data_IF_143187736299
#
_entry.id   IF_143187736299
#
_cell.length_a   1.000
_cell.length_b   1.000
_cell.length_c   1.000
_cell.angle_alpha   90.00
_cell.angle_beta   90.00
_cell.angle_gamma   90.00
#
_symmetry.space_group_name_H-M   'P 1'
#
loop_
_entity.id
_entity.type
_entity.pdbx_description
1 polymer ?
#
# COMPACT_ATOMS: atom_id res chain seq x y z
N UNK A 1 -6.35 12.07 0.53
CA UNK A 1 -6.52 13.11 -1.08
C UNK A 1 -5.70 11.93 -1.95
N UNK A 2 -6.86 11.51 -2.69
CA UNK A 2 -6.78 10.56 -3.76
C UNK A 2 -5.35 10.90 -4.69
N UNK A 3 -5.34 12.31 -4.96
CA UNK A 3 -4.17 12.80 -5.98
C UNK A 3 -3.07 12.97 -5.49
N UNK A 4 -3.02 13.49 -4.22
CA UNK A 4 -1.38 12.70 -2.76
C UNK A 4 -1.32 11.26 -2.99
N UNK A 5 -1.82 10.35 -3.11
CA UNK A 5 -1.89 9.37 -2.84
C UNK A 5 -1.10 8.74 -4.31
N UNK A 6 -1.73 9.23 -5.58
CA UNK A 6 -0.89 8.67 -7.11
C UNK A 6 0.15 9.20 -6.97
N UNK A 7 0.32 10.75 -6.60
CA UNK A 7 1.65 11.37 -6.85
C UNK A 7 2.96 10.56 -6.23
N UNK A 8 2.64 9.98 -4.70
CA UNK A 8 3.19 9.49 -4.09
C UNK A 8 3.97 8.07 -4.65
N UNK A 9 2.61 7.44 -4.76
CA UNK A 9 2.96 5.85 -5.16
C UNK A 9 3.83 5.95 -6.60
N UNK A 10 3.41 6.52 -7.72
CA UNK A 10 3.49 6.80 -9.00
C UNK A 10 5.21 7.30 -8.94
N UNK A 11 5.61 8.21 -8.04
CA UNK A 11 6.93 8.48 -7.59
C UNK A 11 7.75 7.56 -7.02
N UNK A 12 6.62 6.82 -5.99
CA UNK A 12 7.99 5.15 -5.60
C UNK A 12 8.65 4.29 -6.60
N UNK A 13 7.44 3.85 -8.07
CA UNK A 13 8.10 2.82 -8.42
C UNK A 13 8.13 3.55 -10.01
N UNK A 14 8.11 4.60 -10.56
CA UNK A 14 8.59 5.40 -11.55
C UNK A 14 9.97 6.09 -11.84
N UNK A 15 11.17 5.34 -11.83
CA UNK A 15 12.62 5.86 -11.57
C UNK A 15 12.47 7.21 -12.62
N UNK A 16 11.53 7.85 -13.44
CA UNK A 16 11.79 9.00 -14.56
C UNK A 16 11.07 10.13 -13.76
N UNK A 17 10.69 10.10 -13.16
CA UNK A 17 9.68 11.16 -12.12
C UNK A 17 11.31 11.89 -10.97
N UNK A 18 11.53 12.93 -10.98
CA UNK A 18 12.64 13.95 -10.93
C UNK A 18 12.28 14.74 -9.26
N UNK A 19 10.99 14.46 -9.63
CA UNK A 19 10.68 15.61 -8.44
C UNK A 19 9.31 14.82 -7.96
N UNK A 20 8.73 14.92 -6.14
CA UNK A 20 7.79 14.80 -6.25
C UNK A 20 7.07 15.30 -5.02
N UNK A 21 6.06 16.39 -5.04
CA UNK A 21 5.11 16.77 -4.21
C UNK A 21 4.04 16.50 -3.84
N UNK A 22 3.36 15.50 -3.24
CA UNK A 22 1.93 14.65 -2.37
C UNK A 22 1.62 15.59 -1.83
N UNK A 23 0.26 16.40 -1.67
CA UNK A 23 -0.52 17.05 -0.85
C UNK A 23 -1.31 16.35 -0.17
N UNK A 24 -1.15 16.66 1.04
CA UNK A 24 -2.07 16.38 1.93
C UNK A 24 -2.10 15.01 2.15
N UNK A 25 -1.46 13.73 1.85
CA UNK A 25 -1.09 12.43 2.01
C UNK A 25 -0.41 11.77 2.60
N UNK A 26 0.69 12.23 2.54
CA UNK A 26 1.83 11.55 4.04
C UNK A 26 1.09 11.18 5.22
N UNK A 27 1.27 10.66 5.75
CA UNK A 27 1.23 10.24 7.37
C UNK A 27 1.53 9.27 7.99
N UNK A 28 1.35 9.08 8.98
CA UNK A 28 1.79 7.69 9.84
C UNK A 28 0.86 7.06 9.98
N UNK A 29 -0.40 7.77 9.77
CA UNK A 29 -2.29 7.39 10.08
C UNK A 29 -2.70 6.58 8.92
N UNK A 30 -3.36 5.59 9.27
CA UNK A 30 -4.10 4.75 7.52
C UNK A 30 -5.04 6.19 8.08
N UNK A 31 -5.57 6.64 6.52
CA UNK A 31 -6.72 7.17 5.69
C UNK A 31 -7.54 6.20 5.44
N UNK A 32 -9.00 6.67 6.15
CA UNK A 32 -10.11 5.61 6.12
C UNK A 32 -11.10 5.90 5.00
N UNK A 33 -10.97 7.26 4.19
CA UNK A 33 -11.88 7.93 3.64
C UNK A 33 -12.56 7.55 2.68
N UNK A 34 -11.82 7.24 1.53
CA UNK A 34 -11.66 6.70 -0.04
C UNK A 34 -10.74 5.84 -0.16
N UNK A 35 -11.54 4.39 -1.12
CA UNK A 35 -10.70 3.39 -1.73
C UNK A 35 -9.27 3.73 -2.78
N UNK A 36 -9.52 5.25 -3.54
CA UNK A 36 -8.27 5.73 -3.86
C UNK A 36 -6.95 6.45 -2.94
N UNK A 37 -7.73 6.33 -1.60
CA UNK A 37 -6.26 6.61 -0.74
C UNK A 37 -5.76 5.23 -0.42
N UNK A 38 -6.22 4.16 -0.49
CA UNK A 38 -6.08 2.90 0.32
C UNK A 38 -5.71 1.76 -1.01
N UNK A 39 -4.28 1.80 -0.99
CA UNK A 39 -3.38 0.63 -1.64
C UNK A 39 -3.70 -0.67 -1.06
N UNK A 40 -4.84 -1.53 -1.26
CA UNK A 40 -4.81 -2.92 -0.37
C UNK A 40 -4.07 -3.62 -0.44
N UNK A 41 -3.33 -4.57 0.18
CA UNK A 41 -1.98 -5.55 0.16
C UNK A 41 -0.72 -4.50 0.47
N UNK A 42 -0.50 -3.51 -0.26
CA UNK A 42 0.70 -2.80 -0.44
C UNK A 42 0.62 -2.21 1.32
N UNK A 43 0.09 -2.45 2.10
CA UNK A 43 0.26 -1.66 3.25
C UNK A 43 0.22 -2.77 4.38
N UNK A 44 0.69 -3.67 4.11
CA UNK A 44 1.01 -4.89 4.97
C UNK A 44 2.64 -4.64 5.65
N UNK A 45 1.98 -4.40 7.06
CA UNK A 45 3.49 -3.73 7.45
C UNK A 45 4.82 -2.63 7.37
N UNK A 46 3.93 -1.74 6.69
CA UNK A 46 4.16 -0.83 5.53
C UNK A 46 3.04 0.69 5.41
N UNK A 47 3.29 1.93 5.29
CA UNK A 47 2.70 3.14 5.52
C UNK A 47 2.88 4.08 4.64
N UNK A 48 2.41 5.01 4.62
CA UNK A 48 2.93 6.20 3.73
C UNK A 48 4.32 6.58 3.70
N UNK A 49 4.54 6.85 5.02
CA UNK A 49 6.10 7.39 5.28
C UNK A 49 6.82 6.51 4.72
N UNK A 50 6.92 5.25 4.58
CA UNK A 50 7.73 4.07 3.78
C UNK A 50 7.41 4.10 2.75
N UNK A 51 6.42 4.45 1.80
CA UNK A 51 6.55 4.98 0.24
C UNK A 51 7.05 5.68 0.44
N UNK A 52 6.65 7.26 0.85
CA UNK A 52 7.59 8.76 0.60
C UNK A 52 9.17 8.85 0.48
N UNK A 53 9.51 7.37 1.57
CA UNK A 53 10.85 6.78 1.57
C UNK A 53 11.74 6.23 0.33
N UNK A 54 10.45 5.50 -0.50
CA UNK A 54 11.01 4.74 -1.81
C UNK A 54 11.66 5.71 -2.47
N UNK A 55 11.22 6.94 -2.48
CA UNK A 55 11.75 8.19 -3.53
C UNK A 55 13.16 9.00 -3.20
N UNK A 56 13.32 8.88 -1.87
CA UNK A 56 14.78 9.23 -1.39
C UNK A 56 15.89 8.39 -2.59
N UNK A 57 17.05 9.17 -2.56
CA UNK A 57 17.15 10.54 -2.08
C UNK A 57 16.72 11.59 -3.49
N UNK A 58 15.93 11.72 -4.34
CA UNK A 58 15.48 12.54 -5.09
C UNK A 58 14.28 13.98 -4.55
N UNK A 59 14.19 14.76 -4.99
CA UNK A 59 13.33 15.83 -3.98
C UNK A 59 12.12 15.22 -3.79
N UNK A 60 11.31 15.65 -2.92
CA UNK A 60 10.28 15.67 -2.27
C UNK A 60 9.85 16.37 -1.61
N UNK A 61 8.82 17.25 -1.78
CA UNK A 61 8.15 17.91 -0.67
C UNK A 61 6.46 17.51 -0.20
N UNK A 62 6.67 18.05 0.60
CA UNK A 62 5.07 17.25 1.23
C UNK A 62 4.47 18.43 1.96
N UNK A 63 2.84 18.57 2.07
CA UNK A 63 2.50 19.89 3.58
C UNK A 63 1.08 18.77 4.17
N UNK A 64 1.43 19.16 5.60
CA UNK A 64 0.40 18.67 6.21
C UNK A 64 -1.20 19.45 6.31
N UNK A 65 -2.11 18.92 6.89
CA UNK A 65 -3.64 19.81 6.94
C UNK A 65 -3.81 19.81 8.66
N UNK A 66 -4.89 20.63 8.83
CA UNK A 66 -5.56 19.99 10.12
C UNK A 66 -6.52 18.83 9.62
N UNK A 67 -6.23 17.53 9.76
CA UNK A 67 -6.26 16.52 9.02
C UNK A 67 -5.64 15.35 9.98
N UNK A 68 -5.55 14.11 9.22
CA UNK A 68 -4.89 12.65 9.32
C UNK A 68 -3.28 13.45 9.07
N UNK A 69 -3.04 13.64 8.62
CA UNK A 69 -1.65 14.66 8.18
C UNK A 69 -0.64 14.94 9.04
N UNK A 70 -1.52 16.11 10.15
CA UNK A 70 -1.20 16.74 11.01
C UNK A 70 -0.04 15.84 11.82
N UNK A 71 -0.06 14.62 12.29
CA UNK A 71 1.27 14.27 13.06
C UNK A 71 3.06 14.43 12.51
N UNK A 72 2.29 14.87 11.26
CA UNK A 72 3.84 14.65 10.17
C UNK A 72 5.18 14.64 10.68
N UNK A 73 4.87 16.55 11.28
CA UNK A 73 5.78 17.33 11.41
C UNK A 73 6.69 16.55 12.86
N UNK A 74 5.77 15.88 13.73
CA UNK A 74 6.42 15.05 14.80
C UNK A 74 6.80 13.60 14.65
N UNK A 75 6.07 12.27 14.09
CA UNK A 75 6.35 11.42 14.15
C UNK A 75 7.09 10.99 12.78
N UNK A 76 6.09 11.30 11.23
CA UNK A 76 6.92 10.64 10.02
C UNK A 76 7.93 11.49 9.79
N UNK A 77 8.11 12.73 9.47
CA UNK A 77 9.02 13.76 8.75
C UNK A 77 10.36 13.97 9.59
N UNK A 78 10.51 13.36 10.81
CA UNK A 78 11.97 13.32 11.27
C UNK A 78 12.70 11.64 10.70
N UNK A 79 11.76 10.54 10.22
CA UNK A 79 12.19 9.53 10.04
C UNK A 79 12.88 9.80 8.25
N UNK A 80 11.82 10.53 8.07
CA UNK A 80 11.80 10.98 6.49
C UNK A 80 13.15 11.77 6.34
N UNK A 81 13.50 12.34 7.23
CA UNK A 81 14.60 13.32 6.89
C UNK A 81 16.22 13.09 7.58
N UNK A 82 15.94 11.74 8.77
CA UNK A 82 16.64 10.63 9.09
C UNK A 82 17.69 9.68 7.90
N UNK A 83 16.63 9.68 6.99
CA UNK A 83 16.58 8.70 5.54
C UNK A 83 17.13 9.34 4.50
N UNK A 84 17.06 10.99 4.42
CA UNK A 84 17.31 11.51 3.51
C UNK A 84 18.61 12.33 3.76
N UNK A 85 19.14 12.09 5.38
CA UNK A 85 20.56 12.19 5.70
C UNK A 85 21.36 11.04 5.51
N UNK A 86 20.74 10.22 5.54
CA UNK A 86 21.91 8.90 5.44
C UNK A 86 22.45 9.18 3.51
N UNK A 87 21.75 9.70 3.18
CA UNK A 87 21.94 10.13 1.48
C UNK A 87 22.82 10.83 1.11
N UNK A 88 22.94 11.78 2.33
CA UNK A 88 23.43 13.32 2.20
C UNK A 88 22.71 14.15 1.50
N UNK A 89 21.73 13.82 1.53
CA UNK A 89 20.35 15.04 0.76
C UNK A 89 19.36 15.61 1.57
N UNK A 90 20.20 15.78 3.04
CA UNK A 90 19.12 16.26 3.96
C UNK A 90 17.65 17.66 3.23
N UNK A 91 18.15 18.00 2.42
CA UNK A 91 17.61 19.36 2.04
C UNK A 91 16.84 19.02 0.61
N UNK A 92 16.84 18.09 0.39
CA UNK A 92 16.06 17.50 -0.65
C UNK A 92 14.82 16.74 0.01
N UNK A 93 14.11 17.13 1.23
CA UNK A 93 12.98 16.27 1.39
C UNK A 93 12.30 18.06 2.14
N UNK A 94 11.23 18.42 2.29
CA UNK A 94 10.21 19.64 2.54
C UNK A 94 9.27 18.95 2.90
N UNK A 95 8.92 19.42 4.26
CA UNK A 95 7.60 19.93 5.01
C UNK A 95 7.04 20.79 5.02
N UNK A 96 6.02 21.29 4.45
CA UNK A 96 4.96 22.43 4.63
C UNK A 96 4.14 22.10 5.79
N UNK A 97 4.43 22.94 6.93
CA UNK A 97 3.55 22.73 7.92
C UNK A 97 2.01 23.59 7.48
N UNK A 98 0.83 22.78 7.71
CA UNK A 98 -0.38 23.42 7.17
C UNK A 98 -1.55 23.47 8.23
N UNK A 99 -0.99 22.58 9.42
CA UNK A 99 -2.07 22.36 10.30
C UNK A 99 -3.25 22.92 10.75
N UNK A 100 -2.75 24.61 10.44
CA UNK A 100 -3.75 26.01 10.89
C UNK A 100 -4.92 25.71 10.09
N UNK A 101 -4.58 25.21 8.65
CA UNK A 101 -5.80 25.28 7.43
C UNK A 101 -6.54 23.71 7.64
N UNK A 102 -7.73 23.59 7.28
CA UNK A 102 -8.37 22.21 7.03
C UNK A 102 -7.93 21.77 5.35
N UNK A 103 -8.10 20.34 5.16
CA UNK A 103 -7.79 19.86 3.76
C UNK A 103 -7.98 20.41 2.70
N UNK A 104 -7.18 20.97 2.02
CA UNK A 104 -7.48 21.83 0.47
C UNK A 104 -5.46 21.42 0.18
N UNK A 105 -5.63 22.28 -1.20
CA UNK A 105 -4.63 22.71 -1.75
C UNK A 105 -4.62 24.24 -2.12
N UNK A 106 -4.36 25.40 -1.07
CA UNK A 106 -4.45 26.35 -1.07
C UNK A 106 -3.24 27.14 -1.97
N UNK A 107 -3.48 28.47 -1.85
CA UNK A 107 -2.33 29.13 -2.35
C UNK A 107 -1.18 28.74 -1.66
N UNK A 108 -0.85 29.02 -0.63
CA UNK A 108 0.36 29.06 0.65
C UNK A 108 1.21 27.59 -0.05
N UNK A 109 0.51 26.49 -0.23
CA UNK A 109 0.75 25.38 -0.52
C UNK A 109 1.38 25.23 -1.44
N UNK A 110 0.61 25.83 -2.77
CA UNK A 110 1.15 26.16 -4.56
C UNK A 110 2.17 26.98 -4.12
N UNK A 111 1.76 27.92 -3.92
CA UNK A 111 3.21 28.75 -3.61
C UNK A 111 4.57 28.13 -3.16
N UNK A 112 4.64 27.36 -1.81
CA UNK A 112 5.58 26.62 -1.53
C UNK A 112 5.99 25.43 -2.22
N UNK A 113 5.10 24.89 -2.93
CA UNK A 113 5.71 23.79 -3.93
C UNK A 113 6.05 24.51 -5.40
N UNK A 114 5.85 25.56 -6.31
CA UNK A 114 6.77 26.45 -7.19
C UNK A 114 8.02 26.29 -6.82
N UNK A 115 8.14 26.81 -5.26
CA UNK A 115 9.13 27.60 -5.12
C UNK A 115 10.05 26.48 -4.48
N UNK A 116 9.82 25.27 -4.04
CA UNK A 116 10.56 23.97 -4.35
C UNK A 116 11.04 23.17 -5.59
N UNK A 117 9.72 23.35 -6.49
CA UNK A 117 9.79 23.14 -8.07
C UNK A 117 11.15 24.09 -8.80
N UNK A 118 11.31 25.25 -8.32
CA UNK A 118 12.35 26.32 -8.86
C UNK A 118 13.33 26.08 -8.06
N UNK A 119 13.39 25.80 -7.24
CA UNK A 119 15.12 25.59 -6.73
C UNK A 119 15.33 24.47 -7.07
N UNK A 120 14.41 22.86 -7.36
CA UNK A 120 15.20 21.56 -7.69
C UNK A 120 15.80 21.73 -9.29
N UNK A 121 14.86 22.28 -9.71
CA UNK A 121 14.85 22.25 -11.57
C UNK A 121 15.03 23.78 -11.28
N UNK A 122 16.20 24.52 -10.91
CA UNK A 122 17.09 26.22 -11.44
C UNK A 122 15.92 26.37 -12.35
N UNK A 123 14.79 26.99 -12.77
CA UNK A 123 14.22 27.56 -13.30
C UNK A 123 14.07 29.21 -12.87
N UNK A 124 15.47 29.52 -12.32
CA UNK A 124 15.83 31.06 -12.26
C UNK A 124 14.58 32.56 -11.61
N UNK A 125 13.64 31.73 -11.26
CA UNK A 125 12.51 32.59 -10.63
C UNK A 125 12.99 33.09 -9.43
N UNK A 126 12.08 34.38 -8.99
CA UNK A 126 12.12 34.80 -7.93
C UNK A 126 11.84 34.39 -6.30
N UNK A 127 12.50 34.12 -5.41
CA UNK A 127 12.04 33.29 -4.15
C UNK A 127 11.48 34.23 -2.98
N UNK A 128 10.49 33.62 -2.67
CA UNK A 128 9.73 32.43 -2.97
C UNK A 128 8.64 33.22 -4.38
N UNK A 129 8.20 31.83 -4.79
CA UNK A 129 7.45 31.52 -6.02
C UNK A 129 6.01 32.01 -5.77
N UNK A 130 5.58 33.17 -5.97
CA UNK A 130 4.07 33.86 -5.17
C UNK A 130 3.09 33.44 -6.66
N UNK A 131 2.09 33.03 -6.52
CA UNK A 131 0.92 33.43 -7.83
C UNK A 131 0.82 34.64 -8.66
N UNK A 132 0.24 34.84 -9.64
CA UNK A 132 -0.11 36.18 -10.01
C UNK A 132 -1.31 35.95 -10.05
N UNK A 133 -1.95 37.36 -9.87
CA UNK A 133 -3.68 37.10 -10.59
C UNK A 133 -4.31 36.46 -11.84
N UNK A 134 -4.82 36.02 -11.69
CA UNK A 134 -5.43 35.77 -13.40
C UNK A 134 -6.34 35.40 -13.19
N UNK A 135 -7.13 35.76 -14.48
CA UNK A 135 -8.73 35.62 -14.80
C UNK A 135 -9.35 34.34 -15.54
N UNK A 136 -10.21 34.02 -14.59
CA UNK A 136 -10.72 32.11 -14.74
C UNK A 136 -11.22 32.21 -15.82
N UNK A 137 -10.93 31.08 -16.87
CA UNK A 137 -11.46 30.88 -18.17
C UNK A 137 -13.21 30.87 -18.16
N UNK A 138 -13.64 30.88 -19.09
CA UNK A 138 -14.83 30.80 -18.98
C UNK A 138 -15.77 29.75 -19.36
N UNK A 139 -16.80 29.14 -19.17
CA UNK A 139 -17.15 27.35 -18.95
C UNK A 139 -17.40 27.51 -20.96
N UNK A 140 -16.87 28.32 -21.77
CA UNK A 140 -16.94 28.20 -23.15
C UNK A 140 -15.49 28.14 -23.64
N UNK A 141 -14.61 28.99 -22.73
CA UNK A 141 -13.19 28.22 -22.87
C UNK A 141 -12.37 27.06 -22.94
N UNK A 142 -13.26 26.33 -21.77
CA UNK A 142 -12.98 25.30 -20.74
C UNK A 142 -13.78 23.83 -21.50
N UNK A 143 -14.68 24.51 -22.61
CA UNK A 143 -15.45 23.26 -23.03
C UNK A 143 -14.52 22.83 -24.10
N UNK A 144 -14.50 21.45 -24.04
CA UNK A 144 -13.66 20.68 -25.26
C UNK A 144 -14.54 20.17 -26.08
N UNK A 145 -16.06 20.06 -26.32
CA UNK A 145 -16.53 19.41 -27.05
C UNK A 145 -17.18 20.52 -27.76
N UNK A 146 -17.33 20.86 -28.70
CA UNK A 146 -18.12 21.35 -29.85
C UNK A 146 -18.70 20.64 -31.37
N UNK A 147 -19.60 21.48 -32.12
CA UNK A 147 -19.56 20.89 -32.85
C UNK A 147 -18.88 20.44 -34.00
N UNK A 148 -17.44 21.13 -33.69
CA UNK A 148 -16.98 20.52 -34.42
C UNK A 148 -15.51 19.69 -34.27
N UNK A 149 -15.97 19.61 -32.78
CA UNK A 149 -15.23 18.54 -32.12
C UNK A 149 -16.40 17.85 -31.09
N UNK A 150 -17.21 17.13 -31.50
CA UNK A 150 -18.42 16.50 -30.58
C UNK A 150 -18.03 15.07 -29.83
N UNK A 151 -18.71 15.65 -28.88
CA UNK A 151 -18.21 14.44 -27.64
C UNK A 151 -18.39 13.16 -28.02
N UNK A 152 -17.72 11.97 -27.39
CA UNK A 152 -17.90 10.40 -28.33
C UNK A 152 -19.25 10.55 -27.80
N UNK A 153 -20.08 9.44 -28.07
CA UNK A 153 -21.31 8.91 -27.85
C UNK A 153 -20.73 8.08 -26.68
N UNK A 154 -22.22 8.57 -25.93
CA UNK A 154 -22.36 7.71 -24.18
C UNK A 154 -21.70 6.29 -24.68
N UNK A 155 -20.64 6.12 -24.07
CA UNK A 155 -20.10 4.68 -24.05
C UNK A 155 -20.92 3.30 -23.38
N UNK A 156 -20.17 2.68 -22.96
CA UNK A 156 -21.13 0.88 -22.78
C UNK A 156 -21.18 1.70 -21.18
N UNK A 157 -22.66 1.98 -20.52
CA UNK A 157 -22.27 2.17 -18.92
C UNK A 157 -21.84 0.90 -18.48
N UNK A 158 -21.46 -0.04 -18.65
CA UNK A 158 -21.25 -1.18 -18.21
C UNK A 158 -19.32 -1.62 -18.44
N UNK A 159 -18.91 -0.53 -18.94
CA UNK A 159 -17.39 0.00 -19.63
C UNK A 159 -16.62 -0.17 -18.26
N UNK A 160 -16.77 0.12 -16.77
CA UNK A 160 -16.16 0.50 -16.12
C UNK A 160 -16.08 -1.08 -15.50
N UNK A 161 -17.21 -1.88 -14.94
CA UNK A 161 -17.17 -3.06 -14.49
C UNK A 161 -16.92 -4.03 -15.57
N UNK A 162 -16.81 -4.04 -17.16
CA UNK A 162 -15.50 -5.28 -18.08
C UNK A 162 -14.77 -4.76 -17.74
N UNK A 163 -13.83 -3.53 -17.48
CA UNK A 163 -12.47 -2.93 -17.28
C UNK A 163 -11.59 -3.61 -16.33
N UNK A 164 -12.62 -3.39 -14.96
CA UNK A 164 -12.55 -4.37 -13.68
C UNK A 164 -12.37 -5.42 -13.54
N UNK A 165 -13.48 -6.44 -14.81
CA UNK A 165 -13.62 -7.36 -14.81
C UNK A 165 -12.07 -8.37 -15.39
N UNK A 166 -11.88 -7.46 -16.44
CA UNK A 166 -10.67 -7.46 -17.35
C UNK A 166 -8.82 -7.82 -16.49
N UNK A 167 -8.70 -6.71 -15.64
CA UNK A 167 -7.86 -6.83 -14.84
C UNK A 167 -7.54 -7.87 -13.62
N UNK A 168 -8.54 -8.42 -13.04
CA UNK A 168 -9.18 -9.54 -12.19
C UNK A 168 -9.13 -10.91 -13.45
N UNK A 169 -9.11 -11.30 -14.38
CA UNK A 169 -9.10 -11.99 -15.17
C UNK A 169 -7.90 -12.40 -15.59
N UNK A 170 -7.05 -11.30 -15.68
CA UNK A 170 -5.90 -11.26 -15.94
C UNK A 170 -4.88 -11.14 -14.78
N UNK A 171 -5.11 -10.60 -13.92
CA UNK A 171 -4.44 -11.41 -12.68
C UNK A 171 -4.81 -12.42 -12.33
N UNK A 172 -5.90 -13.63 -12.18
CA UNK A 172 -6.26 -14.48 -11.96
C UNK A 172 -5.53 -15.81 -13.32
N UNK A 173 -5.41 -15.27 -14.25
CA UNK A 173 -4.41 -15.90 -15.45
C UNK A 173 -3.12 -15.99 -15.09
N UNK A 174 -2.60 -14.82 -14.57
CA UNK A 174 -1.25 -14.85 -14.27
C UNK A 174 -0.60 -15.43 -12.89
N UNK A 175 -1.39 -15.72 -12.05
CA UNK A 175 -1.67 -16.24 -10.50
C UNK A 175 -1.54 -17.90 -10.71
N UNK A 176 -2.99 -18.26 -11.63
CA UNK A 176 -3.20 -19.42 -11.79
C UNK A 176 -1.59 -20.10 -13.03
N UNK A 177 -1.31 -19.30 -13.98
CA UNK A 177 0.37 -19.74 -14.94
C UNK A 177 1.14 -20.07 -13.67
N UNK A 178 1.43 -19.28 -12.52
CA UNK A 178 2.48 -19.08 -11.82
C UNK A 178 2.38 -20.26 -10.81
N UNK A 179 1.12 -20.23 -10.95
CA UNK A 179 0.69 -21.42 -9.27
C UNK A 179 0.92 -22.96 -9.85
N UNK A 180 1.30 -22.86 -11.01
CA UNK A 180 1.10 -24.54 -12.03
C UNK A 180 2.72 -24.99 -12.40
N UNK A 181 3.85 -24.06 -11.51
CA UNK A 181 5.05 -24.52 -12.25
C UNK A 181 6.05 -24.04 -10.58
N UNK A 182 7.13 -24.93 -10.71
CA UNK A 182 7.88 -24.99 -9.13
C UNK A 182 8.34 -23.42 -9.28
N UNK A 183 8.74 -22.96 -10.35
CA UNK A 183 9.38 -21.59 -10.43
C UNK A 183 8.53 -20.27 -10.58
N UNK A 184 7.42 -20.63 -10.63
CA UNK A 184 6.32 -19.63 -10.63
C UNK A 184 5.67 -19.30 -8.90
N UNK A 185 5.49 -20.59 -8.51
CA UNK A 185 4.87 -20.78 -6.87
C UNK A 185 6.76 -20.31 -6.06
N UNK A 186 7.82 -20.36 -6.56
CA UNK A 186 9.15 -19.73 -5.64
C UNK A 186 9.44 -18.50 -6.16
N UNK A 187 9.47 -17.64 -7.45
CA UNK A 187 9.65 -16.26 -7.72
C UNK A 187 7.65 -15.36 -7.79
N UNK A 188 7.14 -15.75 -7.84
CA UNK A 188 5.66 -15.18 -7.82
C UNK A 188 4.64 -15.32 -6.48
N UNK A 189 4.52 -16.36 -6.28
CA UNK A 189 3.19 -16.73 -5.22
C UNK A 189 4.19 -16.87 -3.76
N UNK A 190 4.86 -18.11 -3.64
CA UNK A 190 6.03 -17.64 -1.80
C UNK A 190 6.27 -16.40 -1.66
N UNK A 191 6.82 -15.08 -2.82
CA UNK A 191 7.29 -13.79 -1.87
C UNK A 191 6.18 -12.99 -2.00
N UNK A 192 4.56 -13.12 -2.71
CA UNK A 192 3.43 -12.69 -2.02
C UNK A 192 2.86 -13.42 -0.62
N UNK A 193 3.15 -14.54 -0.63
CA UNK A 193 2.89 -14.61 0.66
C UNK A 193 3.28 -14.93 1.68
N UNK A 194 5.11 -14.62 1.78
CA UNK A 194 5.70 -13.67 2.86
C UNK A 194 5.01 -12.92 3.07
N UNK A 195 4.92 -11.74 2.29
CA UNK A 195 4.52 -10.74 2.38
C UNK A 195 3.13 -10.40 3.20
N UNK A 196 1.98 -10.95 2.64
CA UNK A 196 1.03 -11.45 3.17
C UNK A 196 0.87 -11.73 4.61
N UNK A 197 1.71 -12.51 5.08
CA UNK A 197 1.82 -13.53 6.30
C UNK A 197 2.79 -12.31 7.26
N UNK A 198 4.17 -11.69 6.42
CA UNK A 198 5.01 -10.62 7.37
C UNK A 198 5.88 -11.50 7.42
N UNK A 199 6.13 -12.84 7.55
CA UNK A 199 6.95 -14.10 7.62
C UNK A 199 7.52 -14.93 5.94
N UNK A 200 8.85 -15.01 6.27
CA UNK A 200 9.00 -16.30 6.18
C UNK A 200 9.29 -17.55 6.69
N UNK A 201 9.39 -18.63 5.64
CA UNK A 201 9.49 -19.94 6.65
C UNK A 201 10.93 -19.64 7.62
N UNK A 202 11.94 -19.13 6.69
CA UNK A 202 13.31 -18.68 7.58
C UNK A 202 13.53 -17.93 8.75
N UNK A 203 12.20 -17.41 9.04
CA UNK A 203 12.04 -16.35 10.09
C UNK A 203 10.88 -16.77 10.70
N UNK A 204 10.24 -18.33 10.84
CA UNK A 204 8.61 -18.28 11.04
C UNK A 204 8.82 -18.68 12.63
N UNK A 205 10.14 -18.48 13.34
CA UNK A 205 10.37 -18.48 15.12
C UNK A 205 10.26 -20.19 15.20
N UNK A 206 10.70 -19.84 16.52
CA UNK A 206 10.17 -21.16 17.56
C UNK A 206 8.94 -21.92 17.69
N UNK A 207 8.58 -23.22 16.78
CA UNK A 207 7.35 -23.94 17.09
C UNK A 207 7.41 -25.08 18.11
N UNK A 208 6.60 -25.46 19.31
CA UNK A 208 6.15 -26.12 19.93
C UNK A 208 4.99 -26.52 20.15
N UNK A 209 5.06 -27.97 20.25
CA UNK A 209 3.54 -28.82 19.79
C UNK A 209 3.79 -29.41 21.65
N UNK A 210 2.75 -28.84 21.80
CA UNK A 210 1.65 -29.60 23.10
C UNK A 210 0.43 -30.28 22.64
N UNK A 211 0.69 -31.39 22.74
CA UNK A 211 -0.24 -32.51 23.23
C UNK A 211 -1.45 -32.62 24.13
N UNK A 212 -2.80 -32.25 23.74
CA UNK A 212 -3.44 -31.98 25.35
C UNK A 212 -4.59 -33.00 25.69
N UNK A 213 -5.07 -33.79 24.46
CA UNK A 213 -6.22 -34.78 24.07
C UNK A 213 -5.89 -35.83 23.04
N UNK A 214 -5.91 -37.38 23.41
CA UNK A 214 -5.35 -38.19 22.37
C UNK A 214 -6.63 -39.18 22.58
N UNK A 215 -7.60 -39.41 21.41
CA UNK A 215 -8.68 -40.37 20.67
C UNK A 215 -8.21 -41.24 20.04
N UNK A 216 -8.16 -42.83 20.35
CA UNK A 216 -8.63 -43.26 19.02
C UNK A 216 -9.94 -43.96 18.65
N UNK A 217 -9.91 -43.25 17.49
CA UNK A 217 -11.17 -43.40 16.78
C UNK A 217 -11.72 -44.66 15.39
N UNK A 218 -10.84 -45.59 16.19
CA UNK A 218 -10.99 -47.00 14.96
C UNK A 218 -9.76 -46.91 14.01
N UNK A 219 -10.29 -45.99 12.89
CA UNK A 219 -9.34 -46.10 11.54
C UNK A 219 -8.24 -45.24 11.77
N UNK A 220 -8.51 -43.89 12.53
CA UNK A 220 -7.82 -42.69 12.81
C UNK A 220 -7.33 -42.70 14.58
N UNK A 221 -6.37 -41.66 14.52
CA UNK A 221 -6.16 -40.86 15.93
C UNK A 221 -6.37 -40.00 15.91
N UNK A 222 -7.26 -39.20 16.83
CA UNK A 222 -7.19 -37.55 16.76
C UNK A 222 -6.70 -37.11 18.30
N UNK A 223 -5.74 -36.34 17.76
CA UNK A 223 -5.50 -35.43 18.49
C UNK A 223 -5.29 -34.11 18.49
N UNK A 224 -5.37 -33.60 19.52
CA UNK A 224 -5.96 -32.17 20.02
C UNK A 224 -4.83 -31.85 20.95
N UNK A 225 -4.28 -30.01 20.54
CA UNK A 225 -3.41 -29.75 21.30
C UNK A 225 -3.14 -28.21 20.85
N UNK A 226 -1.91 -27.85 21.32
CA UNK A 226 -1.31 -26.05 21.18
C UNK A 226 -0.25 -25.88 20.74
N UNK A 227 -0.27 -25.74 19.04
CA UNK A 227 0.87 -24.90 18.49
C UNK A 227 1.31 -23.51 19.29
N UNK A 228 2.48 -23.36 19.68
CA UNK A 228 2.71 -22.35 20.63
C UNK A 228 4.04 -21.44 20.30
N UNK A 229 4.16 -20.39 19.09
CA UNK A 229 5.18 -19.91 18.91
C UNK A 229 5.50 -18.90 19.99
N UNK A 230 6.89 -19.62 19.99
CA UNK A 230 7.57 -18.71 21.45
C UNK A 230 7.88 -17.32 21.27
N UNK A 231 8.59 -17.64 19.75
CA UNK A 231 9.46 -16.26 19.49
C UNK A 231 8.54 -14.96 19.72
N UNK A 232 7.20 -15.37 18.88
CA UNK A 232 6.23 -14.20 18.98
C UNK A 232 5.25 -14.37 19.71
N UNK A 233 5.46 -15.18 20.56
CA UNK A 233 4.07 -15.37 21.54
C UNK A 233 2.65 -15.64 21.12
N UNK A 234 2.64 -16.32 20.17
CA UNK A 234 1.35 -16.77 19.57
C UNK A 234 0.92 -18.19 19.91
N UNK A 235 -0.31 -18.48 20.10
CA UNK A 235 -0.74 -19.73 20.12
C UNK A 235 -1.96 -20.13 19.17
N UNK A 236 -2.01 -21.13 18.99
CA UNK A 236 -3.17 -22.14 17.73
C UNK A 236 -3.22 -23.12 18.26
N UNK A 237 -4.93 -22.95 18.33
CA UNK A 237 -5.55 -24.86 18.47
C UNK A 237 -5.32 -25.40 17.44
N UNK A 238 -4.63 -26.74 17.64
CA UNK A 238 -5.30 -27.70 16.53
C UNK A 238 -5.51 -29.18 16.51
N UNK A 239 -6.01 -29.60 15.71
CA UNK A 239 -6.70 -30.86 16.08
C UNK A 239 -5.81 -31.54 14.72
N UNK A 240 -5.33 -32.59 15.01
CA UNK A 240 -4.57 -33.92 13.72
C UNK A 240 -5.83 -34.74 13.82
N UNK A 241 -6.29 -35.50 12.29
CA UNK A 241 -6.49 -36.40 12.10
C UNK A 241 -5.33 -37.77 11.46
N UNK A 242 -4.79 -38.17 12.51
CA UNK A 242 -3.99 -39.20 12.13
C UNK A 242 -4.36 -40.52 11.68
N UNK A 243 -4.82 -40.97 9.98
CA UNK A 243 -5.08 -42.28 9.63
C UNK A 243 -4.09 -43.56 9.84
N UNK A 244 -4.58 -44.37 10.59
CA UNK A 244 -3.81 -46.01 10.33
C UNK A 244 -3.39 -46.07 9.89
N UNK A 245 -3.78 -46.00 8.60
CA UNK A 245 -3.05 -46.65 7.47
C UNK A 245 -2.95 -45.42 6.83
N UNK A 246 -1.68 -44.46 6.54
CA UNK A 246 -1.45 -43.49 6.02
C UNK A 246 -0.46 -43.39 4.73
N UNK A 247 -0.94 -42.77 4.25
CA UNK A 247 -0.42 -42.27 2.57
C UNK A 247 0.44 -41.87 1.95
N UNK A 248 1.02 -41.23 3.06
CA UNK A 248 2.57 -39.81 2.87
C UNK A 248 1.78 -38.78 2.90
N UNK A 249 0.41 -38.50 2.28
CA UNK A 249 -0.22 -37.34 2.20
C UNK A 249 -0.62 -36.63 3.42
N UNK A 250 -0.31 -35.16 3.39
CA UNK A 250 -1.02 -34.03 4.48
C UNK A 250 -1.55 -32.99 4.26
N UNK A 251 -2.79 -33.17 4.38
CA UNK A 251 -3.61 -31.55 4.43
C UNK A 251 -3.63 -30.85 5.59
N UNK A 252 -3.09 -29.43 5.00
CA UNK A 252 -3.25 -28.47 6.13
C UNK A 252 -4.41 -28.02 5.85
N UNK A 253 -5.37 -27.57 6.80
CA UNK A 253 -6.96 -26.89 6.61
C UNK A 253 -7.00 -25.98 7.84
N UNK A 254 -7.19 -24.61 7.10
CA UNK A 254 -6.82 -23.60 8.04
C UNK A 254 -8.75 -22.58 7.63
N UNK A 255 -9.24 -22.77 8.90
CA UNK A 255 -10.95 -22.36 8.93
C UNK A 255 -10.94 -21.47 10.31
N UNK A 256 -11.52 -20.11 10.02
CA UNK A 256 -11.87 -19.09 11.35
C UNK A 256 -12.71 -20.37 12.44
N UNK A 257 -13.08 -21.18 11.84
CA UNK A 257 -14.57 -21.66 12.71
C UNK A 257 -13.44 -22.67 13.60
N UNK A 258 -11.97 -22.95 13.51
CA UNK A 258 -11.57 -24.02 13.79
C UNK A 258 -11.77 -25.41 13.30
N UNK A 259 -11.84 -26.43 14.53
CA UNK A 259 -12.00 -27.77 14.53
C UNK A 259 -14.05 -27.75 14.12
N UNK A 260 -14.60 -26.76 14.61
CA UNK A 260 -15.88 -27.22 13.99
C UNK A 260 -16.37 -27.10 12.69
N UNK A 261 -15.13 -26.90 11.94
CA UNK A 261 -15.18 -27.14 10.45
C UNK A 261 -15.25 -28.42 9.96
N UNK A 262 -14.22 -29.32 10.76
CA UNK A 262 -14.27 -30.49 10.23
C UNK A 262 -15.93 -31.39 10.77
N UNK A 263 -16.99 -31.13 11.26
CA UNK A 263 -18.26 -31.70 11.63
C UNK A 263 -19.22 -30.85 10.65
N UNK A 264 -19.23 -30.32 9.44
CA UNK A 264 -19.69 -30.20 8.78
C UNK A 264 -19.68 -30.99 6.86
#
# INVERSE_FOLDING_TARGET
>A
SGGGTQTMLLAAIDDRIKLSFPCVMVSTSMQGGCTCENASLLRINTGNVEFAGLFAPKPQGMNTADDWTKEMSTKGFPDLQKLYTTYGKKDNVLLLRGEHFPHNYNAVTRSAMYTFLNMHFKLGLPSPVIERDYEPLTRAQLTVWDDKHPAPKAGDPEFERKLLKWFTDDADKQLSAAAATADGLQKIIRPAVEVLVGRSYANAGEVEWTLQNKQDRGEHLEMAGTLTNKTYGEELNVAWLYPKQWNGRAVVWLDESGKSALQN
#
